data_IF_708677642698
#
_entry.id   IF_708677642698
#
_cell.length_a   1.000
_cell.length_b   1.000
_cell.length_c   1.000
_cell.angle_alpha   90.00
_cell.angle_beta   90.00
_cell.angle_gamma   90.00
#
_symmetry.space_group_name_H-M   'P 1'
#
loop_
_entity.id
_entity.type
_entity.pdbx_description
1 polymer ?
#
# COMPACT_ATOMS: atom_id res chain seq x y z
N UNK A 1 -3.65 -35.04 -9.61
CA UNK A 1 -5.23 -35.61 -9.02
C UNK A 1 -4.99 -35.46 -7.63
N UNK A 2 -4.29 -36.39 -6.72
CA UNK A 2 -4.13 -36.66 -5.36
C UNK A 2 -3.48 -34.60 -4.22
N UNK A 3 -2.56 -33.96 -5.22
CA UNK A 3 -2.52 -33.08 -4.45
C UNK A 3 -4.22 -32.00 -4.98
N UNK A 4 -4.78 -32.16 -5.75
CA UNK A 4 -6.18 -31.07 -5.78
C UNK A 4 -7.08 -31.44 -4.80
N UNK A 5 -6.55 -33.16 -4.48
CA UNK A 5 -7.76 -33.29 -3.24
C UNK A 5 -7.65 -33.25 -1.94
N UNK A 6 -5.99 -33.08 -1.95
CA UNK A 6 -5.19 -32.52 -0.41
C UNK A 6 -5.56 -31.03 -0.57
N UNK A 7 -5.68 -30.04 -1.41
CA UNK A 7 -5.96 -28.63 -1.14
C UNK A 7 -7.50 -28.45 -1.04
N UNK A 8 -8.43 -29.65 -1.53
CA UNK A 8 -9.76 -29.35 -1.15
C UNK A 8 -10.29 -30.17 0.04
N UNK A 9 -9.45 -30.62 0.51
CA UNK A 9 -9.71 -31.28 1.92
C UNK A 9 -9.17 -30.37 3.34
N UNK A 10 -8.45 -29.50 2.95
CA UNK A 10 -7.81 -28.57 3.58
C UNK A 10 -9.03 -27.15 4.26
N UNK A 11 -8.84 -27.45 5.32
CA UNK A 11 -9.53 -25.85 6.23
C UNK A 11 -8.87 -25.28 6.57
N UNK A 12 -9.29 -23.99 5.96
CA UNK A 12 -8.35 -22.83 6.46
C UNK A 12 -9.38 -21.77 6.89
N UNK A 13 -9.07 -21.65 8.69
CA UNK A 13 -8.95 -20.98 9.36
C UNK A 13 -8.31 -19.71 9.57
N UNK A 14 -9.48 -18.17 9.82
CA UNK A 14 -8.84 -17.22 10.13
C UNK A 14 -9.76 -16.75 11.01
N UNK A 15 -9.05 -17.55 12.28
CA UNK A 15 -10.33 -16.81 13.19
C UNK A 15 -10.19 -15.66 13.93
N UNK A 16 -9.45 -14.91 13.60
CA UNK A 16 -9.33 -13.51 13.49
C UNK A 16 -9.06 -12.15 12.59
N UNK A 17 -9.71 -12.47 11.31
CA UNK A 17 -10.17 -11.37 10.59
C UNK A 17 -10.91 -10.32 10.87
N UNK A 18 -10.18 -9.33 10.68
CA UNK A 18 -11.14 -7.79 10.95
C UNK A 18 -11.22 -7.23 9.48
N UNK A 19 -12.48 -6.92 9.18
CA UNK A 19 -13.06 -6.68 8.16
C UNK A 19 -12.62 -5.30 7.63
N UNK A 20 -12.09 -5.25 6.24
CA UNK A 20 -11.47 -4.40 5.12
C UNK A 20 -12.84 -3.27 5.10
N UNK A 21 -12.90 -2.17 4.74
CA UNK A 21 -13.85 -1.21 3.49
C UNK A 21 -13.86 -1.87 2.24
N UNK A 22 -12.72 -2.25 1.89
CA UNK A 22 -12.53 -3.24 0.42
C UNK A 22 -13.62 -4.59 0.40
N UNK A 23 -14.29 -5.04 -0.13
CA UNK A 23 -15.33 -6.38 -0.01
C UNK A 23 -15.18 -6.97 -1.21
N UNK A 24 -14.87 -8.25 -1.16
CA UNK A 24 -15.02 -9.28 -2.42
C UNK A 24 -16.48 -9.25 -2.84
N UNK A 25 -16.62 -8.72 -4.02
CA UNK A 25 -17.93 -8.41 -4.58
C UNK A 25 -18.62 -9.99 -4.67
N UNK A 26 -19.90 -10.17 -4.22
CA UNK A 26 -20.76 -11.72 -4.51
C UNK A 26 -20.55 -11.99 -5.83
N UNK A 27 -20.29 -11.57 -6.57
CA UNK A 27 -20.44 -12.20 -8.01
C UNK A 27 -19.30 -11.55 -9.39
N UNK A 28 -19.05 -12.34 -10.18
CA UNK A 28 -18.33 -12.18 -11.06
C UNK A 28 -16.77 -12.61 -10.89
N UNK A 29 -15.92 -12.79 -11.89
CA UNK A 29 -14.20 -13.00 -11.95
C UNK A 29 -13.40 -11.70 -11.47
N UNK A 30 -12.30 -12.42 -10.69
CA UNK A 30 -12.09 -10.82 -10.02
C UNK A 30 -10.72 -11.05 -9.88
N UNK A 31 -9.43 -10.21 -9.88
CA UNK A 31 -7.88 -9.79 -9.36
C UNK A 31 -8.41 -9.17 -8.60
N UNK A 32 -8.33 -9.54 -6.99
CA UNK A 32 -7.57 -9.32 -6.14
C UNK A 32 -5.74 -8.99 -6.17
N UNK A 33 -5.57 -7.71 -6.50
CA UNK A 33 -4.13 -7.31 -5.96
C UNK A 33 -3.90 -6.34 -5.21
N UNK A 34 -2.85 -5.89 -4.90
CA UNK A 34 -1.98 -4.87 -3.79
C UNK A 34 -0.76 -5.84 -3.38
N UNK A 35 -0.14 -4.63 -2.41
CA UNK A 35 1.26 -4.81 -1.63
C UNK A 35 1.37 -5.69 -0.93
N UNK A 36 2.66 -6.91 -1.08
CA UNK A 36 2.79 -7.59 -0.19
C UNK A 36 2.17 -7.18 1.36
N UNK A 37 1.64 -7.87 2.29
CA UNK A 37 1.92 -7.79 3.67
C UNK A 37 0.21 -7.05 3.78
N UNK A 38 -0.20 -6.41 2.55
CA UNK A 38 -1.52 -5.38 2.95
C UNK A 38 -2.80 -6.51 3.49
N UNK A 39 -2.86 -7.90 3.61
CA UNK A 39 -4.01 -8.75 4.06
C UNK A 39 -5.03 -9.50 3.33
N UNK A 40 -4.13 -9.86 1.89
CA UNK A 40 -5.24 -9.97 0.74
C UNK A 40 -5.54 -11.67 0.88
N UNK A 41 -4.46 -12.28 1.34
CA UNK A 41 -4.52 -14.13 1.21
C UNK A 41 -5.55 -14.36 2.72
N UNK A 42 -5.30 -13.33 3.80
CA UNK A 42 -6.25 -13.08 4.93
C UNK A 42 -7.57 -12.73 4.85
N UNK A 43 -7.97 -12.07 3.45
CA UNK A 43 -9.29 -11.35 2.70
C UNK A 43 -10.29 -12.72 2.15
N UNK A 44 -9.18 -13.09 1.21
CA UNK A 44 -9.95 -14.19 0.80
C UNK A 44 -10.38 -15.53 1.54
N UNK A 45 -9.52 -15.80 2.44
CA UNK A 45 -9.64 -17.42 3.85
C UNK A 45 -10.82 -16.80 4.08
N UNK A 46 -11.07 -15.44 4.57
CA UNK A 46 -12.42 -15.38 5.33
C UNK A 46 -13.57 -15.25 4.73
N UNK A 47 -13.03 -15.42 3.42
CA UNK A 47 -14.23 -15.11 2.23
C UNK A 47 -14.98 -16.69 2.22
N UNK A 48 -14.18 -17.13 1.85
CA UNK A 48 -13.91 -19.04 1.86
C UNK A 48 -14.77 -19.50 2.52
N UNK A 49 -14.42 -18.96 4.15
CA UNK A 49 -15.10 -19.33 5.09
C UNK A 49 -17.10 -19.67 5.07
N UNK A 50 -17.48 -18.97 4.27
CA UNK A 50 -18.92 -18.93 4.20
C UNK A 50 -19.24 -19.17 3.02
N UNK A 51 -18.36 -19.97 2.18
CA UNK A 51 -18.72 -20.76 1.00
C UNK A 51 -18.66 -22.39 1.55
N UNK A 52 -19.70 -23.42 0.61
CA UNK A 52 -19.71 -24.92 0.74
C UNK A 52 -18.19 -25.07 0.03
N UNK A 53 -17.39 -25.93 1.48
CA UNK A 53 -16.22 -26.92 0.91
C UNK A 53 -16.01 -27.48 -0.13
N UNK A 54 -17.04 -28.35 -0.09
CA UNK A 54 -17.38 -29.37 -0.95
C UNK A 54 -17.46 -28.78 -2.69
N UNK A 55 -17.63 -27.24 -2.77
CA UNK A 55 -17.91 -26.99 -4.24
C UNK A 55 -16.40 -25.85 -4.25
N UNK A 56 -15.36 -25.53 -3.06
CA UNK A 56 -14.78 -24.20 -3.20
C UNK A 56 -13.10 -25.29 -3.36
N UNK A 57 -12.17 -24.51 -4.37
CA UNK A 57 -11.04 -25.24 -4.30
C UNK A 57 -10.16 -23.78 -4.10
N UNK A 58 -9.20 -23.88 -3.36
CA UNK A 58 -8.34 -22.39 -2.66
C UNK A 58 -7.00 -23.70 -3.25
N UNK A 59 -5.82 -23.03 -3.99
CA UNK A 59 -4.59 -23.40 -4.38
C UNK A 59 -3.86 -22.07 -4.25
N UNK A 60 -3.13 -22.17 -3.00
CA UNK A 60 -1.85 -21.61 -2.73
C UNK A 60 -0.84 -21.71 -4.13
N UNK A 61 -0.34 -20.39 -4.75
CA UNK A 61 0.68 -20.90 -5.88
C UNK A 61 2.19 -20.53 -5.27
N UNK A 62 2.26 -20.38 -3.76
CA UNK A 62 3.79 -20.40 -3.26
C UNK A 62 4.06 -21.77 -2.70
N UNK A 63 2.65 -22.70 -2.69
CA UNK A 63 3.13 -23.76 -2.13
C UNK A 63 3.82 -24.57 -2.62
N UNK A 64 4.86 -25.02 -1.74
CA UNK A 64 5.91 -25.94 -2.03
C UNK A 64 5.90 -27.26 -2.64
N UNK A 65 5.01 -27.83 -2.71
CA UNK A 65 4.14 -28.89 -3.31
C UNK A 65 4.25 -29.07 -4.94
N UNK A 66 3.54 -27.59 -5.07
CA UNK A 66 3.57 -27.11 -6.47
C UNK A 66 5.47 -26.83 -7.04
N UNK A 67 6.43 -27.28 -6.64
CA UNK A 67 7.31 -27.24 -7.63
C UNK A 67 7.61 -28.60 -7.98
N UNK A 68 7.32 -29.53 -7.80
CA UNK A 68 7.58 -31.21 -7.94
C UNK A 68 6.14 -31.58 -8.87
N UNK A 69 4.84 -30.79 -8.78
CA UNK A 69 3.79 -31.26 -9.86
C UNK A 69 2.92 -29.66 -10.40
N UNK A 70 3.75 -29.77 -11.44
CA UNK A 70 3.05 -28.73 -12.58
C UNK A 70 1.82 -28.46 -12.73
N UNK A 71 0.63 -27.95 -12.15
CA UNK A 71 -0.40 -27.53 -11.87
C UNK A 71 -0.98 -27.38 -13.81
N UNK A 72 -0.93 -28.78 -14.33
CA UNK A 72 -1.84 -28.05 -15.81
C UNK A 72 -2.62 -27.65 -15.60
N UNK A 73 -3.56 -27.22 -16.85
CA UNK A 73 -5.05 -26.07 -16.73
C UNK A 73 -5.93 -27.68 -17.19
N UNK A 74 -5.11 -28.38 -17.73
CA UNK A 74 -6.40 -29.28 -18.37
C UNK A 74 -6.46 -30.20 -17.16
N UNK A 75 -5.48 -30.77 -16.61
CA UNK A 75 -5.66 -31.43 -15.25
C UNK A 75 -6.78 -30.73 -13.86
N UNK A 76 -6.79 -29.61 -13.73
CA UNK A 76 -6.83 -28.64 -13.07
C UNK A 76 -8.41 -28.63 -13.89
N UNK A 77 -9.04 -28.42 -15.05
CA UNK A 77 -10.26 -28.23 -15.20
C UNK A 77 -11.06 -29.65 -15.27
N UNK A 78 -10.50 -30.69 -15.74
CA UNK A 78 -10.91 -32.36 -15.19
C UNK A 78 -11.30 -32.40 -13.39
N UNK A 79 -10.65 -31.83 -12.91
CA UNK A 79 -10.82 -32.03 -11.33
C UNK A 79 -11.94 -30.98 -11.09
N UNK A 80 -11.79 -29.90 -11.76
CA UNK A 80 -13.58 -28.81 -11.59
C UNK A 80 -14.43 -29.63 -11.83
N UNK A 81 -14.48 -30.22 -13.09
CA UNK A 81 -15.79 -30.92 -13.63
C UNK A 81 -15.83 -31.52 -12.52
N UNK A 82 -15.16 -32.91 -12.08
CA UNK A 82 -15.60 -34.07 -11.82
C UNK A 82 -16.22 -33.76 -10.23
N UNK A 83 -15.68 -32.93 -10.04
CA UNK A 83 -15.75 -32.62 -8.01
C UNK A 83 -16.62 -31.10 -8.24
N UNK A 84 -17.50 -31.00 -9.53
CA UNK A 84 -17.90 -29.82 -9.24
C UNK A 84 -18.01 -28.57 -8.71
N UNK A 85 -16.50 -28.50 -8.73
CA UNK A 85 -16.16 -26.95 -8.04
C UNK A 85 -16.56 -25.50 -8.69
N UNK A 86 -17.54 -24.89 -8.25
CA UNK A 86 -17.85 -23.83 -8.22
C UNK A 86 -17.38 -22.21 -8.01
N UNK A 87 -16.37 -22.17 -6.88
CA UNK A 87 -15.12 -21.08 -6.42
C UNK A 87 -13.69 -21.98 -6.47
N UNK A 88 -12.87 -21.65 -7.46
CA UNK A 88 -11.81 -21.35 -7.77
C UNK A 88 -10.78 -20.17 -7.18
N UNK A 89 -9.63 -20.56 -5.63
CA UNK A 89 -8.77 -19.29 -5.54
C UNK A 89 -7.93 -19.46 -6.10
N UNK A 90 -7.01 -19.11 -6.81
CA UNK A 90 -5.79 -18.90 -6.97
C UNK A 90 -4.91 -17.83 -6.25
N UNK A 91 -4.23 -18.00 -5.11
CA UNK A 91 -3.74 -17.29 -4.25
C UNK A 91 -2.32 -17.25 -4.57
N UNK A 92 -1.62 -16.00 -4.35
CA UNK A 92 -0.05 -15.73 -4.94
C UNK A 92 0.36 -15.64 -6.38
N UNK A 93 -0.70 -15.74 -7.01
CA UNK A 93 -0.52 -15.83 -8.44
C UNK A 93 0.36 -15.18 -9.32
N UNK A 94 1.31 -15.58 -9.97
CA UNK A 94 2.00 -14.59 -11.11
C UNK A 94 1.77 -15.09 -12.16
N UNK A 95 2.05 -13.95 -13.40
CA UNK A 95 1.41 -13.82 -14.22
C UNK A 95 2.31 -14.57 -15.45
N UNK A 96 1.63 -15.82 -16.08
CA UNK A 96 1.44 -16.99 -17.15
C UNK A 96 2.41 -17.87 -15.88
N UNK A 97 1.95 -18.37 -14.37
CA UNK A 97 1.84 -19.11 -13.90
C UNK A 97 0.83 -20.72 -15.13
N UNK A 98 -0.20 -20.06 -15.50
CA UNK A 98 -0.83 -21.09 -15.94
C UNK A 98 -1.00 -20.78 -17.50
N UNK A 99 -1.24 -21.08 -18.55
CA UNK A 99 -1.76 -20.79 -19.64
C UNK A 99 -2.67 -20.29 -20.21
N UNK A 100 -3.74 -20.65 -19.44
CA UNK A 100 -5.18 -20.10 -19.57
C UNK A 100 -6.01 -20.19 -18.04
N UNK A 101 -6.29 -19.66 -17.78
CA UNK A 101 -7.53 -19.84 -16.84
C UNK A 101 -8.79 -20.57 -16.75
N UNK A 102 -8.56 -21.97 -16.08
CA UNK A 102 -9.90 -23.18 -16.06
C UNK A 102 -11.41 -22.32 -15.86
N UNK A 103 -12.47 -23.03 -16.76
CA UNK A 103 -13.82 -22.16 -16.70
C UNK A 103 -14.43 -23.09 -15.22
N UNK A 104 -14.88 -22.02 -14.15
CA UNK A 104 -15.63 -22.18 -13.20
C UNK A 104 -17.02 -21.02 -13.35
N UNK A 105 -16.98 -21.71 -12.58
CA UNK A 105 -18.70 -20.54 -12.01
C UNK A 105 -18.39 -19.19 -11.46
N UNK A 106 -16.80 -19.03 -10.61
CA UNK A 106 -16.39 -17.94 -10.19
C UNK A 106 -14.68 -18.54 -9.87
N UNK A 107 -13.76 -17.57 -10.36
CA UNK A 107 -12.97 -17.04 -9.97
C UNK A 107 -12.03 -16.12 -9.13
N UNK A 108 -11.34 -16.29 -8.64
CA UNK A 108 -11.10 -15.31 -7.49
C UNK A 108 -8.61 -15.64 -8.18
N UNK A 109 -8.52 -14.61 -8.61
CA UNK A 109 -6.81 -14.42 -8.70
C UNK A 109 -6.50 -13.88 -7.39
N UNK A 110 -5.97 -13.94 -6.79
CA UNK A 110 -5.00 -13.12 -6.04
C UNK A 110 -3.27 -12.16 -6.32
N UNK A 111 -3.15 -11.72 -6.96
CA UNK A 111 -1.53 -11.07 -7.24
C UNK A 111 -1.10 -10.00 -6.57
N UNK A 112 0.05 -9.81 -6.87
CA UNK A 112 0.75 -8.32 -6.60
C UNK A 112 0.59 -7.56 -7.27
N UNK A 113 0.13 -7.63 -8.64
CA UNK A 113 0.20 -6.82 -9.53
C UNK A 113 -1.27 -6.85 -10.20
N UNK A 114 -1.92 -5.54 -11.00
CA UNK A 114 -3.21 -5.90 -11.26
C UNK A 114 -2.53 -6.56 -12.72
N UNK A 115 -3.60 -7.19 -13.37
CA UNK A 115 -2.87 -8.53 -13.95
C UNK A 115 -4.20 -7.92 -15.07
N UNK A 116 -3.53 -7.65 -16.84
CA UNK A 116 -4.28 -7.01 -17.52
C UNK A 116 -5.26 -8.06 -18.02
N UNK A 117 -6.24 -8.73 -17.59
CA UNK A 117 -7.21 -9.81 -18.27
C UNK A 117 -8.57 -9.20 -18.23
N UNK A 118 -8.76 -9.41 -19.53
CA UNK A 118 -10.40 -9.02 -20.13
C UNK A 118 -11.50 -9.27 -19.15
N UNK A 119 -11.32 -10.43 -18.37
CA UNK A 119 -12.65 -11.73 -17.85
C UNK A 119 -12.26 -11.44 -16.52
N UNK A 120 -11.50 -10.28 -15.58
CA UNK A 120 -10.94 -10.00 -14.20
C UNK A 120 -11.09 -8.81 -14.26
N UNK A 121 -12.82 -8.70 -13.18
CA UNK A 121 -12.22 -7.63 -12.47
C UNK A 121 -11.66 -7.31 -11.70
N UNK A 122 -11.02 -6.02 -11.65
CA UNK A 122 -9.62 -5.43 -10.92
C UNK A 122 -10.33 -4.81 -9.87
N UNK A 123 -9.71 -5.56 -8.35
CA UNK A 123 -10.05 -5.02 -7.36
C UNK A 123 -8.94 -4.83 -6.15
N UNK A 124 -8.70 -3.71 -6.03
CA UNK A 124 -7.28 -3.11 -5.36
C UNK A 124 -7.34 -3.48 -3.98
N UNK A 125 -6.52 -4.21 -2.80
CA UNK A 125 -6.43 -3.93 -1.91
C UNK A 125 -5.15 -3.18 -1.73
N UNK A 126 -5.54 -1.92 -0.90
CA UNK A 126 -4.10 -1.24 0.18
C UNK A 126 -3.75 -1.61 1.54
N UNK A 127 -2.88 -1.19 1.67
CA UNK A 127 -2.43 -0.84 3.63
C UNK A 127 -3.88 -0.52 3.93
N UNK A 128 -4.21 -0.58 5.20
CA UNK A 128 -4.27 -0.39 6.44
C UNK A 128 -4.93 1.27 6.15
N UNK A 129 -5.75 2.23 5.75
CA UNK A 129 -6.15 3.64 6.22
C UNK A 129 -5.98 3.95 7.95
N UNK A 130 -6.36 5.11 8.48
CA UNK A 130 -6.25 4.93 9.77
C UNK A 130 -7.76 4.80 10.46
N UNK A 131 -8.76 4.98 9.47
CA UNK A 131 -10.21 4.40 9.58
C UNK A 131 -10.19 2.91 10.15
N UNK A 132 -9.58 2.20 9.11
CA UNK A 132 -9.31 0.73 9.11
C UNK A 132 -8.34 0.09 10.49
N UNK A 133 -7.32 1.02 10.74
CA UNK A 133 -6.78 0.55 11.56
C UNK A 133 -6.93 0.92 12.98
N UNK A 134 -8.00 1.63 13.07
CA UNK A 134 -8.94 1.88 14.42
C UNK A 134 -9.84 0.45 14.52
N UNK A 135 -10.32 0.06 13.99
CA UNK A 135 -10.77 -1.27 13.77
C UNK A 135 -9.60 -2.33 14.06
N UNK A 136 -8.70 -2.44 14.20
CA UNK A 136 -7.57 -3.29 14.14
C UNK A 136 -6.98 -3.13 15.69
N UNK A 137 -7.11 -1.78 16.09
CA UNK A 137 -6.40 -1.51 17.64
C UNK A 137 -7.43 -1.93 18.78
N UNK A 138 -8.25 -1.65 18.54
CA UNK A 138 -9.57 -1.97 19.98
C UNK A 138 -9.54 -1.06 20.77
N UNK A 139 -8.76 -0.12 20.92
CA UNK A 139 -8.19 0.93 21.54
C UNK A 139 -9.64 2.09 22.20
N UNK A 140 -9.49 2.10 23.50
CA UNK A 140 -10.04 2.96 24.32
C UNK A 140 -9.92 4.70 23.51
N UNK A 141 -9.14 5.19 23.41
CA UNK A 141 -8.26 6.20 23.37
C UNK A 141 -8.31 6.89 21.37
N UNK A 142 -8.50 7.91 21.04
CA UNK A 142 -8.18 8.03 19.78
C UNK A 142 -6.23 9.07 19.68
N UNK A 143 -6.77 9.65 20.61
CA UNK A 143 -4.45 9.72 20.73
C UNK A 143 -4.14 8.77 21.09
N UNK A 144 -4.13 7.47 21.77
CA UNK A 144 -3.23 6.68 21.64
C UNK A 144 -3.39 5.57 20.71
N UNK A 145 -4.29 5.40 19.85
CA UNK A 145 -4.58 4.66 18.76
C UNK A 145 -3.68 6.03 17.19
N UNK A 146 -3.62 6.85 17.38
CA UNK A 146 -3.18 7.66 16.28
C UNK A 146 -1.37 7.39 16.52
N UNK A 147 -0.95 7.80 18.31
CA UNK A 147 -0.04 7.14 18.36
C UNK A 147 0.66 5.76 18.30
N UNK A 148 -0.02 4.96 18.02
CA UNK A 148 -0.17 3.54 17.91
C UNK A 148 0.34 3.39 16.09
N UNK A 149 -0.63 4.11 15.74
CA UNK A 149 -0.62 4.08 14.06
C UNK A 149 0.67 4.61 13.63
N UNK A 150 1.11 5.69 14.19
CA UNK A 150 2.57 6.76 14.00
C UNK A 150 3.39 5.52 14.31
N UNK A 151 3.37 4.85 15.03
CA UNK A 151 4.66 3.68 15.47
C UNK A 151 4.42 2.38 14.58
N UNK A 152 3.43 1.90 14.20
CA UNK A 152 3.32 0.84 13.92
C UNK A 152 3.04 0.76 12.66
N UNK A 153 2.48 1.16 11.81
CA UNK A 153 2.25 1.92 10.18
C UNK A 153 0.79 1.02 9.93
N UNK A 154 1.08 0.92 8.68
CA UNK A 154 -0.53 0.23 8.06
C UNK A 154 -0.53 -0.93 7.71
N UNK A 155 0.63 -1.75 8.04
CA UNK A 155 0.30 -3.06 7.80
C UNK A 155 -0.42 -4.15 8.75
N UNK A 156 -1.62 -4.50 8.46
CA UNK A 156 -2.71 -5.33 8.93
C UNK A 156 -1.14 -6.23 10.01
N UNK A 157 -0.58 -6.91 9.72
CA UNK A 157 0.29 -7.98 10.37
C UNK A 157 1.00 -6.73 11.47
N UNK A 158 0.85 -5.74 11.40
CA UNK A 158 1.84 -4.79 12.52
C UNK A 158 1.20 -4.08 13.31
N UNK A 159 0.07 -3.51 13.18
CA UNK A 159 -1.59 -2.96 13.70
C UNK A 159 -1.61 -4.18 14.55
N UNK A 160 -2.02 -5.57 14.43
CA UNK A 160 -2.07 -6.58 15.78
C UNK A 160 -1.49 -6.77 16.88
N UNK A 161 0.10 -6.34 16.59
CA UNK A 161 0.82 -6.43 17.43
C UNK A 161 0.88 -5.73 18.82
N UNK A 162 -0.22 -4.49 18.85
CA UNK A 162 -0.42 -3.64 19.66
C UNK A 162 1.31 -2.47 20.31
N UNK A 163 2.47 -3.13 19.54
CA UNK A 163 3.53 -2.67 19.83
C UNK A 163 5.01 -3.00 18.86
N UNK A 164 5.17 -1.52 18.34
CA UNK A 164 6.48 -1.19 16.83
C UNK A 164 7.05 -2.77 17.96
N UNK A 165 7.51 -3.38 16.23
CA UNK A 165 8.10 -5.22 16.83
C UNK A 165 9.16 -4.83 15.37
N UNK A 166 10.26 -4.36 16.01
CA UNK A 166 11.45 -4.86 14.69
C UNK A 166 11.77 -6.28 14.60
N UNK A 167 11.62 -6.94 15.23
CA UNK A 167 11.71 -8.70 14.97
C UNK A 167 10.50 -9.04 13.91
N UNK A 168 9.20 -8.43 14.05
CA UNK A 168 8.22 -9.10 13.69
C UNK A 168 8.53 -8.03 11.81
N UNK A 169 8.96 -7.08 11.77
CA UNK A 169 9.34 -6.38 10.84
C UNK A 169 10.14 -7.25 9.80
N UNK A 170 11.20 -7.44 10.58
CA UNK A 170 12.56 -8.17 9.92
C UNK A 170 11.74 -9.77 9.33
N UNK A 171 11.41 -10.38 10.20
CA UNK A 171 10.77 -11.19 9.41
C UNK A 171 9.84 -10.91 8.50
N UNK A 172 9.17 -10.05 8.63
CA UNK A 172 7.75 -9.97 6.90
C UNK A 172 9.00 -9.28 5.90
N UNK A 173 10.58 -8.93 5.90
CA UNK A 173 11.31 -8.51 4.94
C UNK A 173 11.94 -10.08 4.50
N UNK A 174 12.17 -11.10 5.58
CA UNK A 174 13.03 -12.14 5.23
C UNK A 174 11.60 -12.65 4.43
N UNK A 175 10.22 -12.95 4.65
CA UNK A 175 9.59 -14.04 4.08
C UNK A 175 8.78 -13.26 2.89
N UNK A 176 9.22 -11.85 2.82
CA UNK A 176 8.53 -11.80 1.57
C UNK A 176 9.74 -10.81 0.57
N UNK A 177 10.54 -10.87 0.41
CA UNK A 177 11.80 -10.08 -0.08
C UNK A 177 13.44 -11.04 -0.54
N UNK A 178 13.33 -11.23 -1.68
CA UNK A 178 14.61 -11.42 -2.01
C UNK A 178 15.84 -11.11 -0.86
N UNK A 179 17.18 -11.79 -1.13
CA UNK A 179 18.09 -10.90 -0.27
C UNK A 179 18.57 -9.75 -0.83
N UNK A 180 18.39 -9.48 -2.44
CA UNK A 180 19.29 -8.54 -3.00
C UNK A 180 18.12 -7.30 -2.92
N UNK A 181 16.80 -7.66 -2.77
CA UNK A 181 15.56 -6.64 -2.71
C UNK A 181 15.91 -6.06 -1.05
N UNK A 182 15.51 -6.94 -0.02
CA UNK A 182 16.14 -6.55 1.16
C UNK A 182 17.03 -5.39 1.28
N UNK A 183 17.92 -5.49 0.63
CA UNK A 183 19.32 -4.60 0.13
C UNK A 183 18.71 -3.19 -0.69
N UNK A 184 18.42 -2.99 -1.20
CA UNK A 184 17.48 -2.26 -2.03
C UNK A 184 16.62 -1.58 -1.03
N UNK A 185 15.70 -2.13 0.09
CA UNK A 185 14.27 -1.94 0.66
C UNK A 185 14.82 -0.86 1.26
N UNK A 186 16.02 -1.26 2.02
CA UNK A 186 16.82 -0.55 3.58
C UNK A 186 17.58 0.90 2.54
N UNK A 187 18.08 0.54 1.23
CA UNK A 187 18.40 1.81 1.35
C UNK A 187 17.56 2.74 0.24
N UNK A 188 16.09 2.35 -0.18
CA UNK A 188 15.09 3.42 -0.04
C UNK A 188 14.19 3.99 1.25
N UNK A 189 14.61 2.84 2.10
CA UNK A 189 13.84 3.68 3.04
C UNK A 189 15.63 4.60 3.90
N UNK A 190 16.57 4.70 3.68
CA UNK A 190 17.21 5.79 4.01
C UNK A 190 16.81 7.26 3.01
N UNK A 191 16.38 6.73 2.13
CA UNK A 191 16.67 8.09 1.35
C UNK A 191 14.77 8.65 0.55
N UNK A 192 13.76 7.60 1.60
CA UNK A 192 12.36 7.64 1.50
C UNK A 192 12.09 9.39 1.24
N UNK A 193 11.31 10.13 0.54
CA UNK A 193 10.79 11.64 0.87
C UNK A 193 11.28 12.08 -0.17
N UNK A 194 12.85 12.27 -0.62
CA UNK A 194 13.86 12.81 -1.44
C UNK A 194 13.25 12.43 -2.83
N UNK A 195 13.93 13.62 -3.57
CA UNK A 195 13.49 13.59 -5.06
C UNK A 195 14.63 13.07 -5.58
N UNK A 196 14.35 11.62 -6.06
CA UNK A 196 15.14 10.87 -6.96
C UNK A 196 15.27 10.49 -8.15
N UNK A 197 16.14 10.47 -8.98
CA UNK A 197 16.04 9.43 -10.15
C UNK A 197 16.69 7.89 -9.91
N UNK A 198 16.17 7.29 -10.48
CA UNK A 198 16.57 5.73 -10.72
C UNK A 198 17.86 5.82 -10.42
N UNK A 199 18.60 6.80 -11.57
CA UNK A 199 20.29 6.50 -11.51
C UNK A 199 20.60 6.93 -10.13
N UNK A 200 19.95 7.75 -9.42
CA UNK A 200 20.96 7.90 -7.90
C UNK A 200 20.52 7.17 -7.15
N UNK A 201 19.70 6.25 -6.80
CA UNK A 201 19.48 5.10 -5.82
C UNK A 201 20.17 4.22 -6.54
N UNK A 202 20.65 4.08 -7.98
CA UNK A 202 21.59 2.64 -8.70
C UNK A 202 23.01 3.13 -7.96
N UNK A 203 23.44 4.54 -7.64
CA UNK A 203 24.68 5.03 -7.83
C UNK A 203 24.48 4.81 -6.03
N UNK A 204 23.60 4.88 -5.03
CA UNK A 204 23.69 4.27 -3.36
C UNK A 204 23.60 2.94 -3.65
N UNK A 205 23.39 2.01 -4.60
CA UNK A 205 23.13 0.63 -4.45
C UNK A 205 24.40 -0.05 -4.57
N UNK A 206 25.40 0.96 -5.26
CA UNK A 206 26.16 0.06 -6.08
C UNK A 206 27.43 0.62 -5.05
N UNK A 207 27.39 1.79 -4.29
CA UNK A 207 28.39 1.84 -2.99
C UNK A 207 28.17 0.49 -2.33
N UNK A 208 27.28 0.46 -1.95
CA UNK A 208 27.08 -0.56 -0.49
C UNK A 208 26.84 -2.11 -0.86
N UNK A 209 26.31 -2.92 -2.02
CA UNK A 209 26.33 -4.04 -2.21
C UNK A 209 26.81 -4.14 -4.23
N UNK A 210 27.41 -5.56 -4.68
CA UNK A 210 27.53 -5.77 -5.97
C UNK A 210 26.07 -5.64 -6.63
N UNK A 211 25.73 -4.68 -7.62
CA UNK A 211 24.12 -4.71 -8.50
C UNK A 211 24.70 -4.33 -9.84
N UNK A 212 23.94 -5.20 -10.46
CA UNK A 212 23.88 -4.46 -12.29
C UNK A 212 22.40 -3.18 -12.27
N UNK A 213 23.33 -2.48 -13.13
CA UNK A 213 21.84 -1.22 -13.88
C UNK A 213 21.09 -2.06 -13.87
N UNK A 214 21.04 -2.87 -14.71
CA UNK A 214 19.48 -3.95 -15.72
C UNK A 214 18.74 -4.39 -14.34
N UNK A 215 19.40 -4.82 -13.73
CA UNK A 215 18.12 -5.62 -12.40
C UNK A 215 17.80 -4.57 -11.68
N UNK A 216 18.64 -3.68 -11.28
CA UNK A 216 18.20 -2.21 -10.32
C UNK A 216 17.19 -1.57 -10.84
N UNK A 217 17.17 -1.48 -12.27
CA UNK A 217 15.95 -0.61 -13.19
C UNK A 217 15.01 -1.37 -12.87
N UNK A 218 15.00 -2.89 -13.24
CA UNK A 218 13.76 -3.55 -13.35
C UNK A 218 13.01 -3.92 -12.27
N UNK A 219 13.74 -4.15 -10.88
CA UNK A 219 13.32 -3.86 -9.82
C UNK A 219 12.72 -2.92 -9.34
N UNK A 220 13.50 -1.47 -9.47
CA UNK A 220 12.91 -0.45 -9.10
C UNK A 220 11.27 -0.27 -9.70
N UNK A 221 11.14 -0.81 -11.40
CA UNK A 221 9.62 -1.03 -11.39
C UNK A 221 9.08 -1.76 -11.21
N UNK A 222 9.23 -3.07 -10.90
CA UNK A 222 8.92 -3.57 -10.29
C UNK A 222 8.22 -3.45 -9.52
N UNK A 223 9.08 -2.49 -8.05
CA UNK A 223 8.09 -2.11 -6.99
C UNK A 223 7.23 -1.42 -6.87
N UNK A 224 7.55 -0.54 -7.83
CA UNK A 224 6.37 0.38 -8.77
C UNK A 224 5.42 0.02 -8.71
N UNK A 225 5.18 -1.54 -10.01
CA UNK A 225 4.18 -1.74 -10.43
C UNK A 225 3.18 -2.95 -8.96
N UNK A 226 4.29 -3.27 -8.46
CA UNK A 226 3.30 -3.87 -6.91
C UNK A 226 3.14 -2.33 -6.09
N UNK A 227 3.16 -1.45 -5.97
CA UNK A 227 2.75 -0.34 -5.31
C UNK A 227 3.91 -0.42 -3.78
N UNK A 228 4.91 -0.84 -4.18
CA UNK A 228 5.64 -0.79 -2.80
C UNK A 228 6.80 0.89 -2.64
N UNK A 229 6.50 1.43 -3.91
CA UNK A 229 7.00 3.02 -4.33
C UNK A 229 6.03 3.27 -5.15
N UNK A 230 6.23 4.64 -4.71
CA UNK A 230 5.54 5.62 -5.19
C UNK A 230 6.61 6.76 -5.44
N UNK A 231 6.44 7.62 -7.10
CA UNK A 231 7.49 8.31 -7.64
C UNK A 231 6.02 9.33 -7.89
N UNK A 232 6.48 10.40 -7.32
CA UNK A 232 5.22 11.91 -7.42
C UNK A 232 5.80 12.68 -8.06
N UNK A 233 5.55 13.23 -8.96
CA UNK A 233 6.23 14.05 -10.23
C UNK A 233 6.45 15.83 -9.45
N UNK A 234 7.02 16.54 -10.06
CA UNK A 234 7.25 17.98 -9.34
C UNK A 234 6.81 18.37 -10.63
N UNK A 235 6.20 19.61 -10.08
CA UNK A 235 5.98 20.77 -10.48
C UNK A 235 6.80 21.39 -11.78
N UNK A 236 8.04 21.88 -10.55
CA UNK A 236 8.88 22.55 -10.70
C UNK A 236 10.55 22.01 -11.42
N UNK A 237 10.72 20.10 -11.21
CA UNK A 237 11.80 19.92 -11.39
C UNK A 237 11.70 18.63 -12.65
N UNK A 238 11.61 18.81 -13.74
CA UNK A 238 11.76 18.00 -14.91
C UNK A 238 12.63 16.45 -14.64
N UNK A 239 13.73 16.60 -13.67
CA UNK A 239 14.67 15.41 -13.09
C UNK A 239 14.59 14.96 -11.44
N UNK A 240 14.00 13.65 -11.42
CA UNK A 240 14.03 13.31 -9.99
C UNK A 240 12.37 13.24 -9.82
N UNK A 241 11.96 12.62 -9.08
CA UNK A 241 10.49 12.06 -8.12
C UNK A 241 10.52 12.31 -7.26
N UNK A 242 9.89 12.25 -6.51
CA UNK A 242 9.64 12.16 -4.79
C UNK A 242 9.21 10.92 -5.05
N UNK A 243 10.17 10.49 -4.32
CA UNK A 243 10.29 8.47 -3.56
C UNK A 243 9.45 8.51 -2.33
N UNK A 244 8.25 7.97 -2.18
CA UNK A 244 7.27 7.58 -1.03
C UNK A 244 7.23 6.40 -1.11
N UNK A 245 7.46 5.31 0.59
CA UNK A 245 7.20 3.86 0.21
C UNK A 245 6.00 3.63 0.70
N UNK A 246 5.95 2.38 0.52
CA UNK A 246 4.54 1.59 0.42
C UNK A 246 3.61 1.63 2.30
N UNK A 247 4.72 2.10 3.28
CA UNK A 247 3.89 2.23 4.23
C UNK A 247 5.00 3.06 5.53
N UNK A 248 4.25 3.97 5.78
CA UNK A 248 5.19 5.24 6.54
C UNK A 248 6.17 5.11 7.32
N UNK A 249 5.83 4.06 8.87
CA UNK A 249 6.98 3.37 9.06
C UNK A 249 7.81 2.41 9.27
N UNK A 250 7.62 2.00 7.78
CA UNK A 250 8.68 1.36 7.46
C UNK A 250 9.96 1.61 7.58
N UNK A 251 10.66 2.65 7.23
CA UNK A 251 11.70 3.41 7.49
C UNK A 251 11.85 3.39 8.63
N UNK A 252 11.40 3.53 9.42
CA UNK A 252 11.74 3.51 11.30
C UNK A 252 12.55 2.49 11.74
N UNK A 253 11.58 1.21 11.35
CA UNK A 253 12.22 0.09 11.67
C UNK A 253 13.68 -0.54 11.55
N UNK A 254 14.00 0.28 10.09
CA UNK A 254 15.41 -0.20 9.42
C UNK A 254 16.94 1.50 9.66
N UNK A 255 16.17 2.63 10.20
CA UNK A 255 16.99 3.42 10.21
C UNK A 255 17.25 4.05 11.49
N UNK A 256 18.44 4.94 11.41
CA UNK A 256 18.44 4.95 12.49
C UNK A 256 18.28 6.85 12.96
N UNK A 257 17.85 7.69 13.77
CA UNK A 257 17.66 9.16 13.43
C UNK A 257 16.56 9.68 12.33
N UNK A 258 15.77 8.91 11.80
CA UNK A 258 14.48 9.61 10.88
C UNK A 258 14.08 10.95 11.45
N UNK A 259 13.74 12.09 10.58
CA UNK A 259 13.16 12.87 11.09
C UNK A 259 11.84 13.05 11.27
N UNK A 260 11.03 12.74 12.27
CA UNK A 260 9.56 12.93 12.52
C UNK A 260 8.76 13.24 11.17
N UNK A 261 9.42 14.34 10.53
CA UNK A 261 8.48 15.40 9.90
C UNK A 261 8.94 14.19 8.60
N UNK A 262 9.68 13.85 7.74
CA UNK A 262 9.59 12.77 7.17
C UNK A 262 8.74 11.28 6.51
N UNK A 263 8.39 11.02 8.15
CA UNK A 263 7.06 9.71 8.27
C UNK A 263 6.08 10.27 8.25
N UNK A 264 5.75 12.38 8.54
CA UNK A 264 4.68 12.18 8.84
C UNK A 264 4.43 12.88 7.26
N UNK A 265 5.15 13.65 6.41
CA UNK A 265 5.05 13.34 4.96
C UNK A 265 4.62 12.68 4.00
N UNK A 266 5.23 11.46 4.26
CA UNK A 266 5.24 9.90 3.60
C UNK A 266 3.19 9.69 4.48
N UNK A 267 3.23 9.89 5.37
CA UNK A 267 1.63 9.32 5.60
C UNK A 267 0.47 9.91 5.05
N UNK A 268 0.91 11.48 4.93
CA UNK A 268 0.09 12.41 4.29
C UNK A 268 -0.27 11.70 3.01
N UNK A 269 0.67 12.24 1.92
CA UNK A 269 1.18 11.55 0.81
C UNK A 269 0.55 9.90 0.58
N UNK A 270 0.45 8.99 1.26
CA UNK A 270 0.11 7.90 1.03
C UNK A 270 -1.46 7.91 1.00
N UNK A 271 -1.68 8.38 2.08
CA UNK A 271 -3.52 8.65 2.12
C UNK A 271 -4.12 9.52 1.17
N UNK A 272 -3.36 10.45 0.36
CA UNK A 272 -3.84 10.88 -0.79
C UNK A 272 -3.89 9.87 -1.91
N UNK A 273 -2.90 8.85 -1.89
CA UNK A 273 -2.75 8.34 -2.90
C UNK A 273 -3.77 7.40 -2.45
N UNK A 274 -4.28 6.16 -1.41
CA UNK A 274 -5.43 6.08 -1.51
C UNK A 274 -6.34 5.95 -1.69
N UNK A 275 -6.39 7.70 -1.74
CA UNK A 275 -8.10 8.51 -1.67
C UNK A 275 -7.93 8.85 -3.33
N UNK A 276 -7.11 8.14 -3.89
CA UNK A 276 -6.99 8.94 -5.71
C UNK A 276 -6.65 10.00 -5.59
N UNK A 277 -6.42 10.48 -5.06
CA UNK A 277 -6.26 12.12 -5.37
C UNK A 277 -5.34 11.91 -5.85
N UNK A 278 -5.16 12.53 -7.51
CA UNK A 278 -4.34 13.49 -8.22
C UNK A 278 -3.17 14.36 -7.86
N UNK A 279 -2.15 14.29 -7.57
CA UNK A 279 -1.47 15.59 -6.96
C UNK A 279 -0.08 15.48 -7.21
N UNK A 280 0.35 16.58 -7.90
CA UNK A 280 2.32 16.47 -7.74
C UNK A 280 3.10 17.22 -6.75
N UNK A 281 3.99 17.26 -6.07
CA UNK A 281 5.07 18.03 -5.52
C UNK A 281 4.69 19.98 -6.25
N UNK A 282 5.02 20.34 -5.42
CA UNK A 282 5.29 21.71 -5.32
C UNK A 282 6.86 22.40 -5.00
N UNK A 283 7.14 21.61 -5.42
CA UNK A 283 8.68 21.62 -4.62
C UNK A 283 8.87 21.08 -3.18
N UNK A 284 9.31 22.02 -2.09
CA UNK A 284 9.32 21.44 -0.63
C UNK A 284 7.89 22.68 -0.55
N UNK A 285 7.03 23.09 -1.10
CA UNK A 285 6.13 23.75 -0.65
C UNK A 285 4.63 22.90 -0.17
N UNK A 286 4.77 21.83 -0.49
CA UNK A 286 3.86 20.79 -0.07
C UNK A 286 3.48 19.81 -1.56
N UNK A 287 1.92 19.48 -1.65
CA UNK A 287 1.61 18.82 -2.57
C UNK A 287 0.18 19.58 -3.26
N UNK A 288 0.25 19.35 -4.39
CA UNK A 288 -0.77 20.63 -5.45
C UNK A 288 -1.53 19.81 -6.38
N UNK A 289 -2.85 19.66 -5.29
CA UNK A 289 -3.79 18.53 -6.53
C UNK A 289 -4.58 19.38 -7.69
N UNK A 290 -5.17 18.69 -8.24
CA UNK A 290 -5.82 19.08 -9.47
C UNK A 290 -7.01 19.95 -9.14
N UNK A 291 -7.20 20.29 -8.40
CA UNK A 291 -8.68 21.24 -7.41
C UNK A 291 -7.72 22.26 -7.34
N UNK A 292 -6.47 23.25 -7.64
CA UNK A 292 -5.83 24.09 -6.99
C UNK A 292 -5.99 24.22 -5.34
N UNK A 293 -6.21 22.91 -4.90
CA UNK A 293 -5.77 22.74 -3.29
C UNK A 293 -4.16 22.72 -2.85
N UNK A 294 -3.52 23.23 -2.25
CA UNK A 294 -2.54 22.50 -1.87
C UNK A 294 -2.41 21.94 -0.15
N UNK A 295 -1.78 20.70 -0.09
CA UNK A 295 -1.82 20.05 0.66
C UNK A 295 -0.52 19.89 1.57
N UNK A 296 -0.38 20.74 2.65
CA UNK A 296 0.83 20.33 3.26
C UNK A 296 1.29 19.62 4.83
N UNK A 297 1.95 19.11 5.03
CA UNK A 297 2.38 18.18 5.66
C UNK A 297 3.29 18.56 7.17
N UNK A 298 2.22 19.61 8.20
CA UNK A 298 2.80 20.20 8.93
C UNK A 298 2.62 19.92 10.43
N UNK A 299 2.97 18.96 11.28
CA UNK A 299 2.62 18.37 12.34
C UNK A 299 2.68 18.87 13.27
N UNK A 300 2.99 19.91 13.65
CA UNK A 300 4.00 20.82 14.72
C UNK A 300 3.50 22.41 14.27
N UNK A 301 2.89 22.88 13.36
CA UNK A 301 2.85 24.82 13.24
C UNK A 301 1.70 25.08 13.76
N UNK A 302 1.78 25.91 14.14
CA UNK A 302 0.63 26.99 14.87
C UNK A 302 0.20 27.78 13.77
N UNK A 303 -1.18 28.18 14.01
CA UNK A 303 -2.22 29.30 13.16
C UNK A 303 -0.81 30.76 13.06
N UNK A 304 0.10 31.31 14.07
CA UNK A 304 0.62 32.75 14.24
C UNK A 304 1.93 32.39 13.25
N UNK A 305 2.84 30.92 13.68
CA UNK A 305 3.40 30.86 12.45
C UNK A 305 3.10 30.94 11.18
N UNK A 306 2.04 30.17 11.02
CA UNK A 306 1.47 29.77 9.45
C UNK A 306 1.58 30.39 8.60
N UNK A 307 0.44 31.54 9.49
CA UNK A 307 -0.25 33.14 8.99
C UNK A 307 1.20 33.62 8.69
N UNK A 308 2.40 33.78 9.12
CA UNK A 308 3.30 34.75 8.95
C UNK A 308 4.09 34.41 7.66
N UNK A 309 4.40 32.83 7.38
CA UNK A 309 4.90 32.67 6.71
C UNK A 309 3.99 32.24 5.34
N UNK A 310 2.78 32.39 5.54
CA UNK A 310 1.64 32.14 4.12
C UNK A 310 1.46 33.32 3.69
N UNK A 311 1.67 34.95 4.52
CA UNK A 311 2.37 35.67 4.25
C UNK A 311 3.10 36.66 2.73
N UNK A 312 4.48 35.44 3.26
CA UNK A 312 5.56 35.89 2.67
C UNK A 312 5.33 34.74 1.66
N UNK A 313 4.45 33.81 0.85
CA UNK A 313 4.50 32.93 -0.06
C UNK A 313 3.47 33.28 -0.74
N UNK A 314 2.32 34.20 -0.30
CA UNK A 314 1.30 34.99 -1.27
C UNK A 314 1.48 34.70 -2.88
N UNK A 315 2.94 35.20 -2.89
CA UNK A 315 2.56 35.43 -4.90
C UNK A 315 3.01 34.01 -4.92
N UNK A 316 3.68 33.07 -4.60
CA UNK A 316 3.91 31.41 -5.45
C UNK A 316 2.32 30.94 -4.76
N UNK A 317 1.26 31.04 -4.05
CA UNK A 317 0.07 30.53 -4.44
C UNK A 317 -0.92 31.40 -5.22
N UNK A 318 -0.85 32.75 -5.49
CA UNK A 318 -1.34 33.21 -6.62
C UNK A 318 -0.71 32.88 -8.22
N UNK A 319 0.47 32.50 -8.03
CA UNK A 319 1.03 32.11 -9.46
C UNK A 319 0.77 31.05 -9.92
N UNK A 320 0.00 29.98 -9.17
CA UNK A 320 -0.20 28.58 -9.27
C UNK A 320 -1.80 28.62 -9.17
N UNK A 321 -2.29 29.51 -8.76
CA UNK A 321 -3.57 29.94 -9.16
C UNK A 321 -4.60 28.96 -7.95
N UNK A 322 -3.60 29.19 -6.53
CA UNK A 322 -4.22 27.89 -5.20
C UNK A 322 -5.30 28.97 -4.52
N UNK A 323 -6.15 27.95 -4.27
CA UNK A 323 -7.60 29.03 -3.56
C UNK A 323 -7.59 28.24 -2.04
N UNK A 324 -7.22 26.79 -2.00
CA UNK A 324 -6.86 26.61 -0.81
C UNK A 324 -5.82 26.06 -0.06
N UNK A 325 -5.90 26.13 0.96
CA UNK A 325 -4.05 25.67 1.72
C UNK A 325 -4.67 24.95 2.77
N UNK A 326 -4.65 23.63 2.50
CA UNK A 326 -4.47 22.76 3.37
C UNK A 326 -3.62 22.03 4.40
N UNK A 327 -3.93 22.70 5.79
CA UNK A 327 -2.34 22.12 6.08
C UNK A 327 -2.83 20.79 7.65
N UNK A 328 -2.29 19.96 7.09
CA UNK A 328 -2.21 18.62 8.10
C UNK A 328 -1.39 18.52 9.19
N UNK A 329 -1.93 18.47 10.26
CA UNK A 329 -0.69 18.44 11.90
C UNK A 329 -0.99 17.20 12.08
N UNK A 330 -0.53 17.09 13.18
CA UNK A 330 -0.49 16.16 14.65
C UNK A 330 -1.87 16.24 15.47
N UNK A 331 -2.38 17.43 15.72
CA UNK A 331 -2.76 18.07 17.11
C UNK A 331 -3.74 19.54 16.49
N UNK A 332 -2.85 20.36 16.14
CA UNK A 332 -3.19 21.91 15.42
C UNK A 332 -4.71 21.28 14.98
N UNK A 333 -5.51 22.47 15.20
CA UNK A 333 -6.61 23.16 14.54
C UNK A 333 -6.93 24.72 14.67
N UNK A 334 -6.94 24.97 13.14
CA UNK A 334 -7.46 26.39 13.04
C UNK A 334 -7.73 27.10 11.48
N UNK A 335 -8.47 27.67 11.16
CA UNK A 335 -8.78 28.28 10.00
C UNK A 335 -8.73 29.78 9.81
N UNK A 336 -8.20 30.59 9.00
CA UNK A 336 -8.22 31.90 8.89
C UNK A 336 -8.06 32.17 6.95
N UNK A 337 -7.98 33.40 6.52
CA UNK A 337 -8.10 33.91 5.27
C UNK A 337 -6.85 34.96 5.08
N UNK A 338 -6.24 34.43 3.92
CA UNK A 338 -5.02 35.62 3.28
C UNK A 338 -5.97 35.82 2.16
N UNK A 339 -7.05 36.97 1.76
CA UNK A 339 -7.26 37.80 0.82
C UNK A 339 -8.37 36.82 0.24
N UNK A 340 -8.45 35.76 -0.72
CA UNK A 340 -9.10 34.81 -1.67
C UNK A 340 -8.38 33.75 -1.41
N UNK A 341 -7.62 32.87 -0.50
CA UNK A 341 -7.60 31.92 -0.37
C UNK A 341 -7.67 31.89 0.84
N UNK A 342 -8.11 30.47 1.03
CA UNK A 342 -8.93 29.58 2.41
C UNK A 342 -7.49 28.61 3.18
N UNK A 343 -7.18 29.02 4.31
CA UNK A 343 -5.85 28.40 4.78
C UNK A 343 -6.83 27.32 5.95
N UNK A 344 -6.75 26.03 6.22
CA UNK A 344 -7.42 25.16 6.75
C UNK A 344 -6.41 24.43 7.40
N UNK A 345 -6.47 24.41 8.88
CA UNK A 345 -5.48 22.99 9.41
C UNK A 345 -6.38 22.15 10.28
N UNK A 346 -5.64 20.61 10.14
CA UNK A 346 -6.82 19.96 10.69
C UNK A 346 -5.65 18.75 11.26
N UNK A 347 -6.13 18.31 12.27
CA UNK A 347 -5.14 16.86 12.61
C UNK A 347 -5.80 15.74 11.56
N UNK A 348 -4.16 15.45 11.27
CA UNK A 348 -3.99 13.55 10.36
C UNK A 348 -5.59 13.25 10.35
N UNK A 349 -6.02 12.81 11.62
CA UNK A 349 -7.03 11.82 11.66
C UNK A 349 -8.53 12.22 11.59
N UNK A 350 -9.12 13.46 11.56
CA UNK A 350 -9.82 13.76 10.80
C UNK A 350 -9.89 14.46 9.77
N UNK A 351 -8.99 14.84 9.48
CA UNK A 351 -8.55 14.83 7.67
C UNK A 351 -8.40 13.85 6.56
N UNK A 352 -7.88 12.86 7.34
CA UNK A 352 -7.71 11.64 6.15
C UNK A 352 -9.07 10.94 6.02
N UNK A 353 -10.14 11.29 7.11
CA UNK A 353 -11.57 10.61 6.91
C UNK A 353 -12.39 11.06 6.11
N UNK A 354 -12.23 12.77 6.03
CA UNK A 354 -12.73 13.59 5.56
C UNK A 354 -13.27 13.57 3.92
N UNK A 355 -12.34 12.97 3.30
CA UNK A 355 -11.68 12.74 2.40
C UNK A 355 -12.16 11.39 1.34
N UNK A 356 -12.94 10.79 2.54
CA UNK A 356 -13.97 9.80 1.90
C UNK A 356 -15.55 9.39 1.07
N UNK A 357 -15.59 11.17 0.77
CA UNK A 357 -16.73 11.30 0.11
C UNK A 357 -16.56 11.66 -1.11
#
# INVERSE_FOLDING_TARGET
MLLLEYYQNQHYFNEHYVPRKTQIPLQGDINLYGVRGCGKSAMVLDYIQEEPQECTLYIDMEDPNLIFASLAVETLQKYIDKMQIKLLVLDHYTQNALTSFPSVERLIVVTRIKLHHTSLDPLELFPLDYEEFLAFEGSVSATNAFNHFLKTGTLPQMAKLHKSNTSAMKIFMQSRFEPNEQKLLLILAQHHTQHLTVHQIYNFAKEKFKVSKDWLYKTIKAFGDEKLLFFIEDRYQKSGKKMLLFDFAFAKYFTTGQPFMLQFDNMVALAMVKHHIIFETLGNHGYLTQEDELVIAAPFESEESFWVKSQNKFSLYKKYGIRKVTIVTVANQYEFHIKNIHFEALPFYEWSILNEE
#
